data_IF_030811125012
#
_entry.id   IF_030811125012
#
_cell.length_a   1.000
_cell.length_b   1.000
_cell.length_c   1.000
_cell.angle_alpha   90.00
_cell.angle_beta   90.00
_cell.angle_gamma   90.00
#
_symmetry.space_group_name_H-M   'P 1'
#
loop_
_entity.id
_entity.type
_entity.pdbx_description
1 polymer ?
#
# COMPACT_ATOMS: atom_id res chain seq x y z
N UNK A 1 -29.80 -1.89 17.59
CA UNK A 1 -30.83 -2.94 17.22
C UNK A 1 -30.70 -2.43 15.48
N UNK A 2 -31.10 -3.95 15.07
CA UNK A 2 -31.42 -3.94 13.41
C UNK A 2 -32.35 -4.54 12.99
N UNK A 3 -33.90 -3.92 13.54
CA UNK A 3 -34.80 -4.42 13.44
C UNK A 3 -35.07 -4.90 11.21
N UNK A 4 -34.33 -4.61 10.97
CA UNK A 4 -34.43 -5.18 9.40
C UNK A 4 -33.67 -6.22 8.91
N UNK A 5 -32.69 -7.10 10.21
CA UNK A 5 -32.28 -8.19 10.03
C UNK A 5 -33.39 -9.31 9.51
N UNK A 6 -32.93 -10.32 8.23
CA UNK A 6 -33.56 -11.15 7.99
C UNK A 6 -32.95 -12.52 8.71
N UNK A 7 -33.88 -12.82 9.49
CA UNK A 7 -33.96 -13.87 10.44
C UNK A 7 -32.79 -14.91 10.55
N UNK A 8 -31.90 -14.64 10.85
CA UNK A 8 -30.53 -15.78 11.00
C UNK A 8 -30.26 -15.77 12.76
N UNK A 9 -30.63 -16.91 13.99
CA UNK A 9 -30.50 -16.71 14.90
C UNK A 9 -29.09 -17.46 14.66
N UNK A 10 -28.15 -16.47 15.67
CA UNK A 10 -26.92 -17.21 16.03
C UNK A 10 -27.10 -18.19 17.14
N UNK A 11 -25.80 -18.72 16.86
CA UNK A 11 -26.16 -20.41 17.58
C UNK A 11 -24.97 -20.99 17.82
N UNK A 12 -24.52 -21.93 18.58
CA UNK A 12 -23.28 -22.01 18.68
C UNK A 12 -23.28 -23.55 19.36
N UNK A 13 -22.45 -24.65 18.95
CA UNK A 13 -22.55 -25.85 19.83
C UNK A 13 -21.12 -25.88 20.85
N UNK A 14 -20.53 -25.11 21.20
CA UNK A 14 -19.89 -24.80 22.37
C UNK A 14 -20.38 -24.43 23.70
N UNK A 15 -19.54 -24.79 24.10
CA UNK A 15 -19.88 -23.99 25.38
C UNK A 15 -19.86 -22.63 25.31
N UNK A 16 -19.91 -22.40 26.76
CA UNK A 16 -20.31 -20.44 27.20
C UNK A 16 -18.74 -20.17 27.43
N UNK A 17 -18.20 -18.77 26.46
CA UNK A 17 -16.63 -18.73 26.54
C UNK A 17 -16.74 -17.42 27.79
N UNK A 18 -15.62 -17.21 27.73
CA UNK A 18 -15.09 -15.66 28.66
C UNK A 18 -16.56 -14.62 28.71
N UNK A 19 -16.78 -13.69 29.85
CA UNK A 19 -17.77 -12.77 28.94
C UNK A 19 -16.71 -11.59 27.89
N UNK A 20 -17.84 -11.23 27.36
CA UNK A 20 -17.25 -9.71 26.28
C UNK A 20 -16.34 -8.57 27.19
N UNK A 21 -15.49 -8.32 26.62
CA UNK A 21 -14.59 -7.16 27.58
C UNK A 21 -14.62 -6.23 26.84
N UNK A 22 -15.36 -4.60 27.19
CA UNK A 22 -15.54 -3.09 26.26
C UNK A 22 -14.30 -2.89 26.80
N UNK A 23 -13.27 -2.09 26.11
CA UNK A 23 -12.42 -1.44 26.24
C UNK A 23 -12.39 -0.15 25.52
N UNK A 24 -12.80 1.09 26.23
CA UNK A 24 -13.18 2.62 25.40
C UNK A 24 -11.29 2.80 25.07
N UNK A 25 -11.10 3.06 23.86
CA UNK A 25 -9.70 3.65 23.90
C UNK A 25 -9.29 4.88 23.32
N UNK A 26 -8.50 5.64 23.90
CA UNK A 26 -8.58 6.94 23.79
C UNK A 26 -8.34 7.24 22.40
N UNK A 27 -7.81 6.69 21.70
CA UNK A 27 -7.36 6.83 19.67
C UNK A 27 -7.06 5.98 19.77
N UNK A 28 -7.14 5.58 18.16
CA UNK A 28 -6.89 4.14 17.18
C UNK A 28 -5.70 3.97 17.52
N UNK A 29 -4.60 4.37 17.99
CA UNK A 29 -3.31 4.07 18.05
C UNK A 29 -3.61 2.72 19.54
N UNK A 30 -4.16 4.03 20.34
CA UNK A 30 -3.96 3.22 21.82
C UNK A 30 -5.09 2.06 21.40
N UNK A 31 -6.41 2.19 20.57
CA UNK A 31 -6.96 1.02 20.32
C UNK A 31 -5.89 -0.65 19.80
N UNK A 32 -5.47 -0.13 19.00
CA UNK A 32 -4.28 -0.72 18.56
C UNK A 32 -2.92 -1.50 19.05
N UNK A 33 -2.69 -0.82 20.44
CA UNK A 33 -1.65 -1.39 21.18
C UNK A 33 -2.52 -1.92 22.18
N UNK A 34 -3.66 -1.46 22.57
CA UNK A 34 -4.32 -2.90 23.36
C UNK A 34 -4.44 -4.01 23.34
N UNK A 35 -5.01 -4.15 21.61
CA UNK A 35 -4.82 -5.05 20.69
C UNK A 35 -3.87 -6.32 20.57
N UNK A 36 -2.87 -5.27 20.18
CA UNK A 36 -1.47 -6.65 20.33
C UNK A 36 -1.41 -6.90 21.97
N UNK A 37 -1.60 -5.89 22.77
CA UNK A 37 -1.22 -6.74 24.34
C UNK A 37 -1.91 -7.69 24.72
N UNK A 38 -3.36 -7.45 24.18
CA UNK A 38 -4.07 -8.99 24.17
C UNK A 38 -3.70 -10.19 23.87
N UNK A 39 -3.13 -9.75 22.85
CA UNK A 39 -2.80 -10.99 21.80
C UNK A 39 -1.38 -12.03 22.36
N UNK A 40 -0.61 -10.86 23.15
CA UNK A 40 0.50 -10.99 23.55
C UNK A 40 0.63 -11.65 25.32
N UNK A 41 -0.69 -11.42 25.60
CA UNK A 41 -1.10 -11.62 26.54
C UNK A 41 -2.01 -13.47 26.90
N UNK A 42 -2.29 -13.54 25.67
CA UNK A 42 -3.24 -14.88 25.22
C UNK A 42 -1.87 -16.00 25.47
N UNK A 43 -0.76 -15.17 24.33
CA UNK A 43 0.18 -16.02 23.84
C UNK A 43 1.09 -16.55 25.59
N UNK A 44 1.30 -15.66 26.07
CA UNK A 44 1.90 -15.91 27.75
C UNK A 44 0.90 -16.74 28.31
N UNK A 45 0.00 -16.80 28.00
CA UNK A 45 -1.19 -17.90 28.95
C UNK A 45 -1.33 -19.02 28.19
N UNK A 46 -0.60 -19.63 27.04
CA UNK A 46 -0.65 -20.81 26.53
C UNK A 46 -1.38 -21.08 25.42
N UNK A 47 -1.90 -19.81 24.71
CA UNK A 47 -2.13 -19.66 23.77
C UNK A 47 -2.20 -19.37 22.43
N UNK A 48 -2.40 -20.32 21.26
CA UNK A 48 -2.32 -19.71 20.23
C UNK A 48 -2.11 -18.21 18.94
N UNK A 49 -1.41 -17.61 18.31
CA UNK A 49 -1.66 -16.58 18.09
C UNK A 49 -2.54 -16.72 16.41
N UNK A 50 -2.63 -18.07 16.24
CA UNK A 50 -3.65 -18.97 14.96
C UNK A 50 -4.93 -18.73 15.22
N UNK A 51 -5.29 -18.70 16.86
CA UNK A 51 -6.60 -18.54 17.50
C UNK A 51 -7.18 -17.32 17.45
N UNK A 52 -6.21 -15.97 17.54
CA UNK A 52 -6.89 -14.80 17.22
C UNK A 52 -7.04 -14.20 16.22
N UNK A 53 -8.54 -13.29 15.95
CA UNK A 53 -8.36 -12.74 14.93
C UNK A 53 -9.16 -11.13 15.41
N UNK A 54 -8.38 -10.10 14.58
CA UNK A 54 -9.21 -8.98 14.80
C UNK A 54 -9.95 -8.28 13.72
N UNK A 55 -11.09 -8.24 13.97
CA UNK A 55 -11.84 -8.01 13.21
C UNK A 55 -12.70 -6.25 13.06
N UNK A 56 -12.88 -5.46 11.80
CA UNK A 56 -12.80 -4.52 11.92
C UNK A 56 -13.77 -4.11 10.20
N UNK A 57 -14.37 -2.69 10.77
CA UNK A 57 -15.31 -2.30 9.74
C UNK A 57 -14.94 -2.04 8.40
N UNK A 58 -13.67 -1.37 8.49
CA UNK A 58 -13.59 -0.40 7.90
C UNK A 58 -12.01 -0.32 7.42
N UNK A 59 -11.39 -0.55 5.79
CA UNK A 59 -10.14 -1.12 5.66
C UNK A 59 -9.51 0.41 6.18
N UNK A 60 -9.88 1.63 6.59
CA UNK A 60 -9.23 2.46 7.10
C UNK A 60 -8.45 1.89 8.40
N UNK A 61 -8.56 1.71 8.70
CA UNK A 61 -8.55 1.04 10.18
C UNK A 61 -7.62 0.25 10.31
N UNK A 62 -7.43 -0.83 9.39
CA UNK A 62 -6.36 -1.75 8.97
C UNK A 62 -4.73 -1.30 9.33
N UNK A 63 -4.57 -0.03 8.63
CA UNK A 63 -3.02 0.60 8.97
C UNK A 63 -2.68 0.63 9.76
N UNK A 64 -3.89 1.01 10.82
CA UNK A 64 -3.12 1.39 12.42
C UNK A 64 -2.78 0.24 13.15
N UNK A 65 -3.58 -1.32 12.56
CA UNK A 65 -3.70 -2.29 13.33
C UNK A 65 -2.57 -2.78 12.87
N UNK A 66 -2.42 -2.70 11.20
CA UNK A 66 -0.88 -3.42 10.82
C UNK A 66 0.53 -2.79 11.19
N UNK A 67 0.34 -1.42 11.50
CA UNK A 67 1.76 -0.85 11.99
C UNK A 67 1.62 -1.29 13.17
N UNK A 68 0.75 -1.71 14.43
CA UNK A 68 1.04 -2.03 15.70
C UNK A 68 1.73 -3.51 15.83
N UNK A 69 1.02 -4.34 14.69
CA UNK A 69 1.52 -5.81 14.40
C UNK A 69 2.98 -5.92 14.24
N UNK A 70 3.71 -5.06 13.08
CA UNK A 70 4.40 -5.08 12.97
C UNK A 70 5.69 -4.54 13.92
N UNK A 71 5.06 -3.93 14.74
CA UNK A 71 6.49 -2.62 15.72
C UNK A 71 6.34 -3.67 16.44
N UNK A 72 5.10 -4.46 17.21
CA UNK A 72 5.53 -5.56 18.08
C UNK A 72 6.29 -6.97 17.26
N UNK A 73 6.39 -6.79 16.21
CA UNK A 73 7.15 -8.37 15.52
C UNK A 73 6.35 -9.30 15.54
N UNK A 74 4.68 -9.19 15.20
CA UNK A 74 3.92 -10.33 15.79
C UNK A 74 3.53 -10.38 13.60
N UNK A 75 3.73 -11.56 12.97
CA UNK A 75 3.19 -12.14 11.84
C UNK A 75 1.28 -12.19 11.72
N UNK A 76 1.05 -11.70 10.85
CA UNK A 76 -0.08 -11.48 10.72
C UNK A 76 -0.71 -11.72 9.12
N UNK A 77 -2.07 -12.16 8.87
CA UNK A 77 -2.43 -12.17 7.51
C UNK A 77 -3.59 -11.67 7.54
N UNK A 78 -3.96 -10.99 6.51
CA UNK A 78 -5.50 -9.90 6.10
C UNK A 78 -5.87 -11.08 5.30
N UNK A 79 -7.45 -11.48 5.26
CA UNK A 79 -8.33 -12.00 5.15
C UNK A 79 -9.26 -11.13 3.94
N UNK A 80 -9.74 -11.47 2.89
CA UNK A 80 -10.65 -10.45 1.97
C UNK A 80 -10.06 -9.54 1.81
N UNK A 81 -8.86 -8.96 1.87
CA UNK A 81 -8.49 -7.64 0.99
C UNK A 81 -6.99 -7.98 1.42
N UNK A 82 -6.03 -6.92 0.31
CA UNK A 82 -4.97 -6.19 0.50
C UNK A 82 -4.52 -5.97 1.54
N UNK A 83 -3.08 -6.22 2.16
CA UNK A 83 -2.37 -5.59 2.91
C UNK A 83 -2.57 -3.80 2.73
N UNK A 84 -2.34 -2.64 3.34
CA UNK A 84 -2.60 -1.33 3.01
C UNK A 84 -1.61 -0.72 2.34
N UNK A 85 -0.39 -1.49 2.33
CA UNK A 85 1.02 -1.22 1.64
C UNK A 85 0.93 -2.09 0.37
N UNK A 86 0.10 -2.91 -0.43
CA UNK A 86 -0.05 -3.45 -1.31
C UNK A 86 -0.98 -3.19 -1.83
N UNK A 87 -1.91 -2.09 -1.49
CA UNK A 87 -2.91 -1.40 -2.39
C UNK A 87 -2.19 -0.95 -3.68
N UNK A 88 -3.16 -0.76 -4.45
CA UNK A 88 -2.14 -0.48 -5.82
C UNK A 88 -2.03 1.43 -5.74
N UNK A 89 -2.79 2.29 -4.95
CA UNK A 89 -3.13 3.66 -4.67
C UNK A 89 -1.71 3.67 -3.81
N UNK A 90 -1.37 3.15 -2.87
CA UNK A 90 -0.89 3.15 -1.64
C UNK A 90 0.78 2.64 -2.55
N UNK A 91 1.09 2.15 -3.50
CA UNK A 91 2.30 1.23 -4.01
C UNK A 91 2.77 2.66 -4.81
N UNK A 92 1.44 2.69 -5.44
CA UNK A 92 2.24 4.39 -6.86
C UNK A 92 2.29 5.19 -6.10
N UNK A 93 1.47 5.84 -4.68
CA UNK A 93 2.12 6.87 -3.83
C UNK A 93 3.85 6.96 -3.44
N UNK A 94 4.02 5.77 -2.98
CA UNK A 94 5.21 5.32 -2.26
C UNK A 94 6.34 5.23 -3.71
N UNK A 95 6.07 4.78 -4.43
CA UNK A 95 7.00 4.95 -6.07
C UNK A 95 7.14 6.63 -6.01
N UNK A 96 6.02 7.17 -6.29
CA UNK A 96 6.53 9.06 -6.84
C UNK A 96 7.44 9.40 -5.62
N UNK A 97 7.29 9.18 -3.81
CA UNK A 97 8.12 9.31 -3.21
C UNK A 97 9.39 8.67 -3.11
N UNK A 98 9.60 7.30 -3.47
CA UNK A 98 11.03 6.87 -4.11
C UNK A 98 11.57 7.73 -5.43
N UNK A 99 10.54 7.62 -6.30
CA UNK A 99 11.73 8.59 -7.32
C UNK A 99 11.62 9.81 -7.09
N UNK A 100 11.27 10.91 -6.55
CA UNK A 100 11.33 12.17 -5.70
C UNK A 100 12.70 11.97 -4.98
N UNK A 101 13.05 11.14 -3.92
CA UNK A 101 13.93 11.05 -3.56
C UNK A 101 15.27 10.39 -4.36
N UNK A 102 14.86 9.73 -5.16
CA UNK A 102 16.12 9.02 -5.99
C UNK A 102 15.33 8.99 -7.85
N UNK A 103 16.34 9.94 -8.10
CA UNK A 103 15.93 9.50 -9.67
C UNK A 103 15.94 8.60 -10.76
N UNK A 104 16.71 8.01 -9.98
CA UNK A 104 17.78 6.79 -10.93
C UNK A 104 17.07 5.22 -10.14
N UNK A 105 15.96 5.55 -9.25
CA UNK A 105 14.78 4.48 -9.34
C UNK A 105 14.23 3.91 -10.50
N UNK A 106 14.50 2.90 -11.48
CA UNK A 106 13.45 3.00 -12.47
C UNK A 106 12.15 2.12 -12.76
N UNK A 107 12.60 1.32 -11.67
CA UNK A 107 11.29 0.22 -10.78
C UNK A 107 10.12 1.32 -10.55
N UNK A 108 10.77 2.64 -9.92
CA UNK A 108 9.62 3.73 -9.62
C UNK A 108 8.91 4.91 -10.32
N UNK A 109 9.87 4.68 -11.12
CA UNK A 109 9.61 5.41 -12.44
C UNK A 109 9.19 5.12 -13.31
N UNK A 110 9.04 3.65 -14.27
CA UNK A 110 8.48 2.72 -14.93
C UNK A 110 6.88 2.58 -14.25
N UNK A 111 6.64 2.14 -12.94
CA UNK A 111 5.57 2.46 -12.37
C UNK A 111 4.43 2.98 -12.12
N UNK A 112 5.12 5.02 -12.08
CA UNK A 112 4.30 5.66 -12.03
C UNK A 112 4.16 7.12 -13.11
N UNK A 113 5.05 6.50 -14.52
CA UNK A 113 5.48 7.40 -15.58
C UNK A 113 4.02 7.47 -16.54
N UNK A 114 3.14 6.65 -16.48
CA UNK A 114 1.90 6.67 -17.38
C UNK A 114 0.52 7.08 -15.72
N UNK A 115 0.78 6.78 -14.47
CA UNK A 115 0.09 7.16 -13.49
C UNK A 115 0.06 8.28 -12.70
N UNK A 116 -1.37 8.63 -13.06
CA UNK A 116 -2.61 9.02 -13.81
C UNK A 116 -2.28 8.90 -15.14
N UNK A 117 -3.37 8.15 -15.94
CA UNK A 117 -2.55 8.11 -17.78
C UNK A 117 -2.04 10.17 -17.91
N UNK A 118 -0.98 10.08 -18.77
CA UNK A 118 -0.72 11.03 -19.01
C UNK A 118 -0.66 11.22 -20.55
N UNK A 119 -1.11 9.93 -21.06
CA UNK A 119 -0.51 9.83 -22.82
C UNK A 119 1.00 8.79 -22.89
N UNK A 120 1.78 8.91 -22.15
CA UNK A 120 2.96 7.61 -22.50
C UNK A 120 2.42 6.28 -22.30
N UNK A 121 2.48 6.12 -24.02
CA UNK A 121 2.13 4.44 -24.38
C UNK A 121 3.34 3.53 -24.14
N UNK A 122 3.78 2.48 -24.28
CA UNK A 122 4.54 1.24 -23.87
C UNK A 122 5.19 1.65 -24.92
N UNK A 123 5.27 1.96 -26.13
CA UNK A 123 6.32 2.20 -27.55
C UNK A 123 7.24 3.71 -26.61
N UNK A 124 6.65 4.75 -26.11
CA UNK A 124 7.49 5.37 -25.87
C UNK A 124 8.65 4.82 -24.23
N UNK A 125 7.84 4.54 -23.35
CA UNK A 125 8.63 3.58 -22.09
C UNK A 125 9.78 2.50 -23.25
N UNK A 126 9.36 2.31 -23.87
CA UNK A 126 10.30 1.23 -24.63
C UNK A 126 11.17 1.84 -25.21
N UNK A 127 10.88 2.72 -25.84
CA UNK A 127 12.07 4.11 -26.35
C UNK A 127 13.28 4.27 -25.21
N UNK A 128 12.37 4.78 -24.23
CA UNK A 128 13.34 5.63 -23.33
C UNK A 128 14.00 4.36 -22.67
N UNK A 129 13.88 3.09 -22.36
CA UNK A 129 14.89 2.31 -21.96
C UNK A 129 15.11 1.47 -22.43
N UNK A 130 15.55 1.03 -24.02
CA UNK A 130 16.32 1.23 -24.83
C UNK A 130 17.98 1.96 -24.92
N UNK A 131 17.00 3.32 -24.88
CA UNK A 131 18.08 4.55 -24.87
C UNK A 131 18.74 4.26 -23.66
N UNK A 132 17.73 4.18 -22.59
CA UNK A 132 19.45 4.23 -20.76
C UNK A 132 19.83 3.15 -21.13
N UNK A 133 19.37 1.78 -21.69
CA UNK A 133 20.50 0.45 -21.72
C UNK A 133 21.51 1.04 -22.72
N UNK A 134 21.41 1.16 -23.71
CA UNK A 134 22.63 2.00 -24.62
C UNK A 134 23.36 2.95 -23.81
N UNK A 135 22.89 4.04 -23.29
CA UNK A 135 23.88 4.79 -22.63
C UNK A 135 24.26 4.98 -21.60
N UNK A 136 23.87 3.55 -20.94
CA UNK A 136 24.63 3.05 -19.21
C UNK A 136 23.85 3.79 -18.45
N UNK A 137 22.92 4.80 -18.86
CA UNK A 137 22.04 5.66 -17.92
C UNK A 137 21.16 5.27 -17.00
N UNK A 138 20.64 6.03 -16.39
CA UNK A 138 18.90 5.70 -15.62
C UNK A 138 17.77 5.94 -16.55
N UNK A 139 16.65 5.59 -16.47
CA UNK A 139 16.01 5.68 -17.69
C UNK A 139 15.17 7.19 -17.13
N UNK A 140 15.54 7.97 -16.00
CA UNK A 140 15.28 9.46 -15.84
C UNK A 140 16.20 10.25 -16.45
N UNK A 141 17.58 10.33 -16.51
CA UNK A 141 18.36 10.91 -17.06
C UNK A 141 18.03 10.00 -18.94
N UNK A 142 18.09 9.20 -19.58
CA UNK A 142 17.59 8.97 -20.92
C UNK A 142 16.03 9.57 -20.91
N UNK A 143 15.39 9.90 -20.14
CA UNK A 143 13.64 10.55 -20.76
C UNK A 143 14.59 12.33 -20.99
N UNK A 144 14.92 12.79 -19.72
CA UNK A 144 15.73 14.58 -20.18
C UNK A 144 16.05 14.23 -21.42
N UNK A 145 17.18 13.07 -21.84
CA UNK A 145 17.98 13.38 -23.18
C UNK A 145 16.90 13.37 -24.42
N UNK A 146 16.07 12.43 -24.20
CA UNK A 146 15.22 12.21 -25.14
C UNK A 146 14.71 13.45 -25.30
N UNK A 147 13.93 14.13 -24.40
CA UNK A 147 13.11 15.25 -24.52
C UNK A 147 14.19 16.30 -25.18
N UNK A 148 15.16 16.54 -24.68
CA UNK A 148 16.00 17.72 -24.98
C UNK A 148 16.49 17.84 -26.64
N UNK A 149 16.74 16.39 -26.98
CA UNK A 149 17.10 16.12 -28.23
C UNK A 149 15.88 16.02 -29.49
N UNK A 150 14.41 16.24 -28.69
CA UNK A 150 13.34 16.61 -29.11
C UNK A 150 13.09 15.06 -30.29
N UNK A 151 13.20 13.63 -29.61
CA UNK A 151 13.44 12.95 -30.94
C UNK A 151 11.56 12.22 -30.72
N UNK A 152 11.15 12.62 -29.65
CA UNK A 152 8.90 12.01 -29.57
C UNK A 152 8.78 12.37 -30.40
N UNK A 153 7.70 11.47 -31.41
CA UNK A 153 5.99 12.45 -31.72
C UNK A 153 5.85 13.55 -30.47
N UNK A 154 5.90 14.83 -31.36
CA UNK A 154 5.19 15.87 -30.36
C UNK A 154 4.18 15.44 -28.97
N UNK A 155 3.18 14.66 -29.42
CA UNK A 155 2.21 14.50 -28.36
C UNK A 155 3.06 13.22 -26.77
N UNK A 156 3.88 12.79 -27.31
CA UNK A 156 4.46 11.81 -26.38
C UNK A 156 6.05 12.89 -25.85
N UNK A 157 6.60 13.35 -26.52
CA UNK A 157 7.59 14.33 -26.25
C UNK A 157 7.11 15.73 -24.68
N UNK A 158 5.55 16.21 -25.30
CA UNK A 158 5.00 16.98 -24.21
C UNK A 158 4.67 15.88 -23.14
N UNK A 159 4.16 15.16 -23.37
CA UNK A 159 3.50 14.42 -21.94
C UNK A 159 4.92 13.87 -20.88
N UNK A 160 6.05 13.59 -21.60
CA UNK A 160 7.17 12.74 -20.94
C UNK A 160 8.18 14.32 -20.14
N UNK A 161 7.54 15.29 -20.85
CA UNK A 161 8.20 16.52 -20.52
C UNK A 161 7.68 17.03 -18.94
N UNK A 162 5.90 17.22 -19.59
CA UNK A 162 5.46 17.59 -18.90
C UNK A 162 5.61 16.25 -16.87
N UNK A 163 5.88 14.85 -17.02
CA UNK A 163 6.14 14.17 -16.15
C UNK A 163 7.70 14.67 -15.53
N UNK A 164 8.39 15.14 -16.14
CA UNK A 164 10.28 14.98 -15.84
C UNK A 164 9.51 16.70 -14.51
N UNK A 165 8.86 17.71 -15.35
CA UNK A 165 8.61 19.10 -14.64
C UNK A 165 7.92 18.83 -13.67
N UNK A 166 6.88 17.47 -13.47
CA UNK A 166 6.11 17.74 -12.40
C UNK A 166 6.90 16.94 -11.44
N UNK A 167 8.15 16.50 -11.18
CA UNK A 167 8.51 15.49 -10.69
C UNK A 167 9.98 16.38 -9.97
N UNK A 168 10.21 17.23 -10.90
CA UNK A 168 11.40 18.36 -10.25
C UNK A 168 11.00 19.50 -9.94
N UNK A 169 9.10 19.78 -9.20
CA UNK A 169 9.02 21.21 -8.35
C UNK A 169 9.28 20.49 -7.11
#
# INVERSE_FOLDING_TARGET
NNSGRLGKNLWTDGNDGEAISLYAAFNEMDEARFIVDQIDQWQKGGGLRAECAILYRSNAQSRVLEEALIRANMPYRIYGGQRFYDRLEIRNALAYLRLIKNRNDDAAMERVFNVPTRGVGAATVDKIRFHARAEGCSMWDSAQQIVDHNTLPTRAHNAVQSFVGLIDR
#
